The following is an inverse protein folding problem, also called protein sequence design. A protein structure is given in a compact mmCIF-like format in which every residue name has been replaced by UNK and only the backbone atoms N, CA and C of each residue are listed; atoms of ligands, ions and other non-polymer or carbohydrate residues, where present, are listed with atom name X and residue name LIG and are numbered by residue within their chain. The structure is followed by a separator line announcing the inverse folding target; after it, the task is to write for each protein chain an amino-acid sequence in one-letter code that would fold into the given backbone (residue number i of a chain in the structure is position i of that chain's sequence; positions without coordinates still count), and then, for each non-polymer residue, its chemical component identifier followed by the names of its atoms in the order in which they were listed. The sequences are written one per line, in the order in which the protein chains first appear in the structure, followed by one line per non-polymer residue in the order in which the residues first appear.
data_IF_332627292016
#
_entry.id   IF_332627292016
#
_cell.length_a   1.000
_cell.length_b   1.000
_cell.length_c   1.000
_cell.angle_alpha   90.00
_cell.angle_beta   90.00
_cell.angle_gamma   90.00
#
_symmetry.space_group_name_H-M   'P 1'
#
loop_
_entity.id
_entity.type
_entity.pdbx_description
1 polymer ?
#
# COMPACT_ATOMS: atom_id res chain seq x y z
N UNK A 1 -2.71 18.27 0.67
CA UNK A 1 -2.88 17.18 1.14
C UNK A 1 -2.28 17.06 2.28
N UNK A 2 -1.38 17.38 2.76
CA UNK A 2 -0.75 16.95 3.93
C UNK A 2 -1.41 18.02 5.19
N UNK A 3 -1.58 19.03 5.17
CA UNK A 3 -2.70 19.73 5.91
C UNK A 3 -4.30 18.92 6.49
N UNK A 4 -4.62 18.49 5.10
CA UNK A 4 -5.93 18.08 5.61
C UNK A 4 -5.81 16.58 6.25
N UNK A 5 -4.38 15.65 5.43
CA UNK A 5 -4.60 14.70 6.41
C UNK A 5 -4.34 14.82 8.26
N UNK A 6 -3.53 16.01 8.36
CA UNK A 6 -3.63 15.85 9.67
C UNK A 6 -4.36 16.77 10.44
N UNK A 7 -5.38 17.36 9.95
CA UNK A 7 -6.77 17.80 10.09
C UNK A 7 -7.76 16.75 10.70
N UNK A 8 -7.39 15.28 9.94
CA UNK A 8 -8.48 14.33 10.41
C UNK A 8 -7.08 13.40 11.35
N UNK A 9 -6.38 13.65 11.86
CA UNK A 9 -5.42 13.39 12.87
C UNK A 9 -4.59 12.09 12.53
N UNK A 10 -4.19 12.24 11.32
CA UNK A 10 -3.12 11.15 10.96
C UNK A 10 -1.64 12.41 11.24
N UNK A 11 -0.67 11.66 12.09
CA UNK A 11 0.49 11.88 12.32
C UNK A 11 1.66 11.66 11.86
N UNK A 12 1.89 10.42 11.55
CA UNK A 12 2.83 9.47 11.55
C UNK A 12 3.16 9.54 10.20
N UNK A 13 3.54 10.16 9.36
CA UNK A 13 3.75 10.74 8.00
C UNK A 13 4.73 11.86 7.91
N UNK A 14 5.28 12.03 6.39
CA UNK A 14 5.72 13.40 5.88
C UNK A 14 5.44 13.60 4.07
N UNK A 15 4.75 14.13 4.22
CA UNK A 15 4.67 14.92 2.09
C UNK A 15 5.55 15.86 2.23
N UNK A 16 6.64 16.00 1.93
CA UNK A 16 7.24 17.27 1.40
C UNK A 16 7.69 17.33 0.54
N UNK A 17 7.94 16.23 -0.64
CA UNK A 17 8.86 16.66 -2.12
C UNK A 17 7.65 15.86 -2.91
N UNK A 18 8.03 16.34 -4.56
CA UNK A 18 7.12 15.94 -5.67
C UNK A 18 8.07 14.90 -6.22
N UNK A 19 7.48 14.16 -7.36
CA UNK A 19 8.19 12.64 -7.41
C UNK A 19 9.60 13.59 -8.50
N UNK A 20 8.87 14.50 -8.70
CA UNK A 20 10.25 14.96 -9.62
C UNK A 20 11.43 15.49 -9.07
N UNK A 21 11.28 16.04 -7.85
CA UNK A 21 12.53 16.10 -6.89
C UNK A 21 13.17 14.91 -6.63
N UNK A 22 12.11 13.81 -6.40
CA UNK A 22 12.66 12.45 -5.91
C UNK A 22 13.69 11.75 -7.14
N UNK A 23 13.15 12.41 -8.07
CA UNK A 23 13.90 11.77 -9.53
C UNK A 23 15.07 12.59 -9.81
N UNK A 24 15.61 13.86 -9.51
CA UNK A 24 16.57 14.68 -9.55
C UNK A 24 17.83 14.26 -8.34
N UNK A 25 17.10 13.93 -7.31
CA UNK A 25 18.18 13.54 -5.78
C UNK A 25 17.17 12.33 -5.66
N UNK A 26 17.68 11.25 -5.08
CA UNK A 26 17.86 10.65 -4.90
C UNK A 26 17.36 10.22 -3.20
N UNK A 27 17.93 11.10 -2.70
CA UNK A 27 18.34 11.83 -1.25
C UNK A 27 17.11 11.83 -0.51
N UNK A 28 16.49 12.81 -1.43
CA UNK A 28 15.05 13.47 -1.28
C UNK A 28 13.62 11.93 -1.21
N UNK A 29 14.32 10.69 -1.97
CA UNK A 29 13.08 9.54 -1.43
C UNK A 29 12.88 9.48 0.01
N UNK A 30 13.37 9.62 0.89
CA UNK A 30 13.57 9.37 2.43
C UNK A 30 12.68 10.54 2.81
N UNK A 31 12.33 11.80 2.39
CA UNK A 31 11.01 12.19 2.92
C UNK A 31 9.87 12.20 2.93
N UNK A 32 9.65 11.60 1.64
CA UNK A 32 7.88 11.37 1.51
C UNK A 32 7.97 9.91 2.60
N UNK A 33 7.13 9.82 3.68
CA UNK A 33 7.38 8.77 4.23
C UNK A 33 5.93 8.73 5.39
N UNK A 34 5.92 7.15 5.69
CA UNK A 34 4.52 7.22 6.62
C UNK A 34 5.06 5.94 7.09
N UNK A 35 4.21 5.43 8.22
CA UNK A 35 4.44 4.03 8.57
C UNK A 35 3.32 3.00 8.68
N UNK A 36 3.61 1.79 8.48
CA UNK A 36 2.35 0.91 8.04
C UNK A 36 1.19 0.98 8.85
N UNK A 37 1.03 1.23 10.44
CA UNK A 37 -0.26 1.33 10.70
C UNK A 37 -0.83 3.04 10.47
N UNK A 38 -0.32 4.34 9.64
CA UNK A 38 -1.07 5.15 9.58
C UNK A 38 -1.40 5.39 7.95
N UNK A 39 -0.59 4.43 7.15
CA UNK A 39 -1.60 3.65 5.73
C UNK A 39 -2.61 3.14 6.04
N UNK A 40 -2.49 1.81 7.00
CA UNK A 40 -3.69 1.21 7.57
C UNK A 40 -5.00 1.76 7.63
N UNK A 41 -4.78 2.98 8.73
CA UNK A 41 -5.64 3.97 8.89
C UNK A 41 -5.90 4.78 8.39
N UNK A 42 -5.48 5.00 7.33
CA UNK A 42 -6.00 5.88 6.04
C UNK A 42 -6.99 5.11 5.21
N UNK A 43 -6.44 4.09 4.85
CA UNK A 43 -7.49 2.92 4.43
C UNK A 43 -8.89 2.76 4.93
N UNK A 44 -8.76 2.05 6.41
CA UNK A 44 -10.22 2.42 6.99
C UNK A 44 -10.79 3.16 6.66
N UNK A 45 -10.53 4.52 6.78
CA UNK A 45 -10.96 5.95 6.73
C UNK A 45 -11.54 6.06 5.57
N UNK A 46 -11.14 5.25 4.07
CA UNK A 46 -11.41 5.86 2.99
C UNK A 46 -12.63 4.92 2.79
N UNK A 47 -12.29 3.48 2.61
CA UNK A 47 -13.22 2.72 2.80
C UNK A 47 -14.69 2.49 3.88
N UNK A 48 -14.87 3.68 4.74
CA UNK A 48 -15.67 3.53 5.72
C UNK A 48 -16.01 5.17 5.30
N UNK A 49 -15.34 5.61 4.68
CA UNK A 49 -16.19 6.81 4.14
C UNK A 49 -15.38 8.49 4.50
N UNK A 50 -14.94 7.84 5.85
CA UNK A 50 -14.39 9.14 6.35
C UNK A 50 -13.25 9.82 5.98
N UNK A 51 -12.90 9.31 5.30
CA UNK A 51 -11.60 10.44 4.35
C UNK A 51 -12.26 10.75 3.05
N UNK A 52 -12.70 10.12 2.39
CA UNK A 52 -13.90 10.59 0.95
C UNK A 52 -15.13 10.28 1.17
N UNK A 53 -16.22 11.05 0.62
CA UNK A 53 -17.85 10.28 0.47
C UNK A 53 -18.23 10.66 -0.37
N UNK A 54 -19.29 9.96 -1.02
CA UNK A 54 -20.34 9.72 -2.31
C UNK A 54 -18.74 9.69 -3.34
N UNK A 55 -19.27 9.95 -4.90
CA UNK A 55 -18.60 9.27 -5.84
C UNK A 55 -17.03 9.59 -6.17
N UNK A 56 -16.75 10.72 -4.95
CA UNK A 56 -15.28 10.68 -4.75
C UNK A 56 -14.61 9.82 -3.77
N UNK A 57 -15.24 8.91 -3.21
CA UNK A 57 -14.67 7.59 -2.65
C UNK A 57 -15.25 6.77 -3.07
N UNK A 58 -15.82 6.34 -4.38
CA UNK A 58 -16.22 5.55 -4.98
C UNK A 58 -15.29 5.22 -6.25
N UNK A 59 -14.64 6.56 -6.74
CA UNK A 59 -13.56 6.53 -7.26
C UNK A 59 -12.18 6.00 -6.95
N UNK A 60 -11.90 6.70 -5.85
CA UNK A 60 -10.55 6.33 -5.72
C UNK A 60 -11.00 4.42 -5.19
N UNK A 61 -11.65 4.26 -4.89
CA UNK A 61 -11.74 2.98 -4.38
C UNK A 61 -11.86 1.70 -5.53
N UNK A 62 -12.47 2.24 -6.49
CA UNK A 62 -12.71 1.59 -8.06
C UNK A 62 -11.43 1.70 -8.80
N UNK A 63 -10.52 2.97 -8.51
CA UNK A 63 -9.44 3.26 -9.18
C UNK A 63 -8.35 2.40 -8.37
N UNK A 64 -8.61 2.17 -7.26
CA UNK A 64 -7.37 1.06 -6.79
C UNK A 64 -8.10 -0.82 -7.02
N UNK A 65 -9.12 -1.15 -6.53
CA UNK A 65 -9.72 -2.47 -7.84
C UNK A 65 -9.50 -2.47 -8.74
N UNK A 66 -8.98 -1.12 -9.46
CA UNK A 66 -8.52 -1.63 -11.19
C UNK A 66 -6.69 -1.48 -11.17
N UNK A 67 -6.37 -1.71 -10.35
CA UNK A 67 -5.06 -1.14 -10.15
C UNK A 67 -4.10 -2.29 -11.12
N UNK A 68 -3.09 -2.46 -12.00
CA UNK A 68 -2.71 -3.49 -12.39
C UNK A 68 -1.42 -3.07 -12.57
N UNK A 69 -0.37 -2.83 -11.28
CA UNK A 69 1.02 -2.66 -11.28
C UNK A 69 0.93 -3.58 -9.69
N UNK A 70 2.18 -4.58 -9.41
CA UNK A 70 2.24 -4.75 -9.01
C UNK A 70 1.23 -6.19 -8.51
N UNK A 71 1.21 -7.02 -9.58
CA UNK A 71 0.18 -8.07 -9.00
C UNK A 71 0.70 -9.23 -8.69
N UNK A 72 1.91 -9.14 -8.72
CA UNK A 72 3.02 -10.58 -7.55
C UNK A 72 3.34 -10.21 -6.51
N UNK A 73 2.49 -8.51 -6.03
CA UNK A 73 2.88 -8.37 -4.40
C UNK A 73 1.28 -8.92 -3.69
N UNK A 74 0.69 -8.00 -2.99
CA UNK A 74 -0.65 -8.11 -2.10
C UNK A 74 -1.85 -8.95 -2.85
N UNK A 75 -1.91 -8.61 -4.25
CA UNK A 75 -2.76 -9.67 -4.97
C UNK A 75 -2.50 -11.16 -5.18
N UNK A 76 -1.35 -11.11 -5.29
CA UNK A 76 -0.70 -12.80 -5.80
C UNK A 76 -1.53 -13.97 -4.99
N UNK A 77 -1.32 -13.82 -3.80
CA UNK A 77 -2.19 -15.11 -3.13
C UNK A 77 -3.55 -14.85 -3.19
N UNK A 78 -4.37 -13.77 -3.67
CA UNK A 78 -5.94 -13.48 -3.73
C UNK A 78 -6.33 -13.96 -5.22
N UNK A 79 -5.33 -14.34 -6.10
CA UNK A 79 -5.46 -14.49 -7.67
C UNK A 79 -6.13 -16.12 -7.37
N UNK A 80 -7.34 -15.87 -8.21
CA UNK A 80 -8.73 -17.17 -8.38
C UNK A 80 -9.12 -17.34 -6.80
N UNK A 81 -9.44 -17.05 -6.07
CA UNK A 81 -10.51 -16.58 -5.31
C UNK A 81 -11.31 -15.30 -5.51
N UNK A 82 -12.06 -15.52 -4.50
CA UNK A 82 -13.60 -14.95 -5.00
C UNK A 82 -13.19 -12.81 -3.62
N UNK A 83 -12.43 -13.06 -3.45
CA UNK A 83 -11.67 -12.45 -2.54
C UNK A 83 -11.65 -10.83 -3.51
N UNK A 84 -11.94 -9.77 -3.38
CA UNK A 84 -11.40 -8.28 -3.88
C UNK A 84 -10.98 -7.70 -3.26
N UNK A 85 -9.54 -6.97 -4.12
CA UNK A 85 -8.67 -6.32 -3.50
C UNK A 85 -8.30 -4.88 -4.26
N UNK A 86 -8.30 -3.93 -3.37
CA UNK A 86 -8.16 -2.35 -4.24
C UNK A 86 -6.27 -1.88 -3.73
N UNK A 87 -5.85 -1.75 -4.08
CA UNK A 87 -4.48 -1.81 -4.18
C UNK A 87 -3.53 -0.30 -4.76
N UNK A 88 -2.38 -0.27 -3.78
CA UNK A 88 -1.47 1.02 -4.59
C UNK A 88 -0.26 0.68 -4.19
N UNK A 89 0.81 0.07 -5.89
CA UNK A 89 1.99 -0.02 -5.04
C UNK A 89 3.09 1.13 -5.04
N UNK A 90 3.97 1.29 -4.69
CA UNK A 90 5.10 2.16 -4.66
C UNK A 90 6.27 1.66 -4.93
N UNK A 91 7.48 1.56 -5.69
CA UNK A 91 8.71 1.41 -5.89
C UNK A 91 9.62 2.08 -6.56
N UNK A 92 10.89 2.21 -5.46
CA UNK A 92 11.70 3.31 -5.66
C UNK A 92 13.06 3.05 -6.56
N UNK A 93 13.78 3.76 -6.99
CA UNK A 93 15.26 3.75 -7.68
C UNK A 93 16.19 3.06 -6.64
N UNK A 94 17.08 2.49 -7.13
CA UNK A 94 18.01 2.11 -6.01
C UNK A 94 19.04 3.25 -5.59
N UNK A 95 19.15 3.02 -4.85
CA UNK A 95 20.33 3.73 -4.06
C UNK A 95 22.00 3.96 -4.08
N UNK A 96 22.71 4.77 -3.67
CA UNK A 96 24.31 4.62 -3.86
C UNK A 96 25.07 3.37 -3.61
N UNK A 97 24.20 2.73 -2.96
CA UNK A 97 24.56 1.30 -2.36
C UNK A 97 23.81 0.05 -2.86
N UNK A 98 23.41 0.06 -4.40
CA UNK A 98 22.57 -0.58 -4.83
C UNK A 98 21.12 -1.22 -4.32
N UNK A 99 20.67 -0.66 -2.65
CA UNK A 99 19.38 -1.16 -2.24
C UNK A 99 18.36 -0.51 -3.21
N UNK A 100 17.34 -1.41 -2.99
CA UNK A 100 16.06 -0.82 -3.49
C UNK A 100 15.47 0.23 -2.79
N UNK A 101 15.54 1.37 -3.11
CA UNK A 101 15.06 2.45 -1.67
C UNK A 101 13.61 2.28 -1.24
N UNK A 102 12.67 1.50 -1.77
CA UNK A 102 11.37 1.52 -1.72
C UNK A 102 10.36 0.37 -2.14
N UNK A 103 10.29 -0.56 -1.67
CA UNK A 103 9.39 -1.48 -2.45
C UNK A 103 7.76 -1.45 -1.66
N UNK A 104 7.03 -1.17 -1.84
CA UNK A 104 5.54 -1.22 -0.91
C UNK A 104 4.64 -1.08 -1.72
N UNK A 105 3.51 -2.09 -0.74
CA UNK A 105 2.04 -2.14 -1.44
C UNK A 105 1.19 -2.19 -0.07
N UNK A 106 -0.09 -1.53 -0.41
CA UNK A 106 -0.58 -0.98 1.00
C UNK A 106 -1.86 -1.24 0.20
N UNK A 107 -3.49 -1.71 0.67
CA UNK A 107 -4.76 -2.28 0.18
C UNK A 107 -5.76 -2.21 1.03
N UNK A 108 -6.69 -2.60 0.94
CA UNK A 108 -8.00 -2.78 1.40
C UNK A 108 -8.50 -4.67 0.90
N UNK A 109 -9.07 -5.17 1.18
CA UNK A 109 -9.59 -6.36 1.21
C UNK A 109 -10.85 -6.74 1.36
N UNK A 110 -12.31 -7.17 0.32
CA UNK A 110 -13.48 -7.74 0.47
C UNK A 110 -13.30 -9.32 0.86
N UNK A 111 -13.96 -9.74 1.62
CA UNK A 111 -14.27 -11.08 1.55
C UNK A 111 -15.40 -11.53 1.32
N UNK A 112 -15.84 -12.54 0.86
CA UNK A 112 -17.03 -12.90 0.11
C UNK A 112 -18.51 -13.09 1.29
N UNK A 113 -17.89 -13.55 2.65
CA UNK A 113 -18.36 -13.80 3.76
C UNK A 113 -18.59 -12.05 4.40
N UNK A 114 -18.46 -11.17 3.50
CA UNK A 114 -18.67 -9.61 4.08
C UNK A 114 -18.01 -9.39 5.09
N UNK A 115 -16.97 -9.92 5.74
CA UNK A 115 -15.37 -9.23 6.44
C UNK A 115 -14.46 -8.38 5.47
N UNK A 116 -13.81 -7.91 6.18
CA UNK A 116 -12.87 -6.94 4.94
C UNK A 116 -11.84 -6.66 6.19
N UNK A 117 -10.32 -6.37 5.42
CA UNK A 117 -9.53 -6.06 6.04
C UNK A 117 -8.63 -4.70 5.27
N UNK A 118 -7.74 -4.04 5.54
CA UNK A 118 -6.18 -3.26 5.46
C UNK A 118 -5.07 -3.75 5.75
N UNK A 119 -4.34 -3.27 4.77
CA UNK A 119 -3.10 -4.28 4.88
C UNK A 119 -2.16 -3.34 4.07
N UNK A 120 -1.07 -3.07 4.81
CA UNK A 120 0.30 -2.35 4.38
C UNK A 120 1.17 -2.73 4.91
N UNK A 121 1.89 -2.88 3.48
CA UNK A 121 3.47 -3.75 3.49
C UNK A 121 4.69 -2.70 2.83
N UNK A 122 5.40 -1.77 4.17
CA UNK A 122 6.41 -1.22 3.49
C UNK A 122 7.95 -1.87 4.11
N UNK A 123 8.46 -2.03 2.38
CA UNK A 123 9.79 -2.11 2.59
C UNK A 123 10.70 -1.63 2.14
N UNK A 124 11.52 -1.13 2.88
CA UNK A 124 12.75 -0.16 2.54
C UNK A 124 14.09 -0.61 2.37
N UNK A 125 14.73 0.30 1.93
CA UNK A 125 16.47 -0.57 1.28
C UNK A 125 16.86 -1.88 1.16
N UNK A 126 16.09 -2.28 0.51
CA UNK A 126 16.18 -3.84 0.00
C UNK A 126 17.41 -4.32 -0.98
N UNK A 127 18.60 -4.90 -0.17
CA UNK A 127 19.67 -5.51 -1.17
C UNK A 127 19.14 -6.40 -1.75
N UNK A 128 17.78 -7.60 -1.91
CA UNK A 128 17.35 -8.00 -2.31
C UNK A 128 17.05 -7.78 -4.00
N UNK A 129 16.77 -8.66 -4.89
CA UNK A 129 15.98 -8.39 -6.34
C UNK A 129 14.27 -7.91 -5.74
N UNK A 130 14.29 -7.30 -6.85
CA UNK A 130 12.89 -7.12 -7.12
C UNK A 130 11.96 -8.44 -6.53
N UNK A 131 12.15 -9.31 -7.70
CA UNK A 131 11.09 -10.63 -7.52
C UNK A 131 11.21 -10.81 -5.85
N UNK A 132 12.71 -10.69 -5.19
CA UNK A 132 12.75 -11.40 -3.90
C UNK A 132 11.33 -10.41 -3.19
N UNK A 133 11.88 -9.14 -3.35
CA UNK A 133 11.52 -8.40 -1.93
C UNK A 133 9.75 -8.78 -2.41
N UNK A 134 9.42 -8.13 -3.72
CA UNK A 134 7.74 -8.54 -3.70
C UNK A 134 7.59 -9.84 -3.42
N UNK A 135 8.02 -11.13 -3.57
CA UNK A 135 7.73 -12.25 -3.22
C UNK A 135 7.48 -12.26 -1.19
N UNK A 136 8.46 -11.25 -1.01
CA UNK A 136 8.26 -10.86 0.69
C UNK A 136 6.72 -10.55 1.46
N UNK A 137 6.25 -9.47 0.37
CA UNK A 137 4.83 -8.80 0.57
C UNK A 137 3.75 -9.93 0.16
N UNK A 138 4.04 -11.29 -1.14
CA UNK A 138 3.02 -11.72 -1.33
C UNK A 138 2.90 -12.49 -0.16
N UNK A 139 4.07 -13.28 0.43
CA UNK A 139 3.96 -14.13 1.45
C UNK A 139 2.94 -13.56 2.41
N UNK A 140 3.29 -12.21 3.09
CA UNK A 140 2.79 -11.53 4.25
C UNK A 140 1.16 -11.43 3.52
N UNK A 141 1.08 -11.07 2.66
CA UNK A 141 -0.68 -11.28 1.86
C UNK A 141 -1.36 -12.20 2.01
N UNK A 142 -0.59 -13.99 2.31
CA UNK A 142 -1.10 -15.07 1.87
C UNK A 142 -1.16 -15.42 3.31
N UNK A 143 -0.40 -14.98 4.33
CA UNK A 143 -0.45 -15.32 5.50
C UNK A 143 -1.95 -14.22 6.54
N UNK A 144 -1.94 -12.84 5.93
CA UNK A 144 -2.90 -12.51 6.78
C UNK A 144 -4.03 -12.70 5.77
N UNK A 145 -4.64 -12.89 4.81
CA UNK A 145 -5.39 -13.69 3.90
C UNK A 145 -6.27 -15.38 4.52
N UNK A 146 -5.00 -15.99 4.96
CA UNK A 146 -5.13 -17.08 6.08
C UNK A 146 -6.15 -16.72 6.91
N UNK A 147 -5.46 -16.12 8.07
CA UNK A 147 -5.66 -16.10 9.08
C UNK A 147 -7.33 -15.09 9.15
N UNK A 148 -7.28 -14.47 8.46
CA UNK A 148 -8.96 -14.16 8.43
C UNK A 148 -9.52 -14.64 7.52
N UNK A 149 -9.51 -15.24 6.45
CA UNK A 149 -10.85 -16.59 5.77
C UNK A 149 -11.08 -17.65 7.17
N UNK A 150 -10.13 -17.89 7.63
CA UNK A 150 -9.90 -19.26 8.37
C UNK A 150 -9.57 -20.19 8.20
N UNK A 151 -8.85 -20.02 6.48
CA UNK A 151 -8.30 -21.13 5.90
C UNK A 151 -6.59 -21.46 6.62
N UNK A 152 -6.81 -22.92 7.27
CA UNK A 152 -6.11 -23.11 8.06
C UNK A 152 -4.78 -24.28 6.66
#
# INVERSE_FOLDING_TARGET
TDEYLRSMGLRDFAIEVTEDDMHRNLADCYRNWTTPLEAVRLLEWLVSGKAAKGAYRDFIEQTMISCQTGRDRLPAPLAGTKAVIGHKTGTGDRNGKGQIIGTNDIGFVFLPDGHRYSIAVLIRDSEESEQATARVIADISEAVYRHVSGRR
#
